data_IF_948913924400
#
_entry.id   IF_948913924400
#
_cell.length_a   1.000
_cell.length_b   1.000
_cell.length_c   1.000
_cell.angle_alpha   90.00
_cell.angle_beta   90.00
_cell.angle_gamma   90.00
#
_symmetry.space_group_name_H-M   'P 1'
#
loop_
_entity.id
_entity.type
_entity.pdbx_description
1 polymer ?
#
# COMPACT_ATOMS: atom_id res chain seq x y z
N UNK A 1 -1.31 -8.87 3.77
CA UNK A 1 -0.96 -7.82 4.78
C UNK A 1 -2.14 -8.52 5.51
N UNK A 2 -1.28 -8.53 7.04
CA UNK A 2 -2.10 -8.69 8.25
C UNK A 2 -1.75 -7.51 9.01
N UNK A 3 -2.72 -7.15 9.44
CA UNK A 3 -3.29 -5.40 10.15
C UNK A 3 -2.62 -5.43 11.39
N UNK A 4 -1.81 -7.03 12.29
CA UNK A 4 -1.11 -6.83 13.57
C UNK A 4 0.30 -6.18 13.16
N UNK A 5 1.07 -6.86 12.01
CA UNK A 5 2.25 -6.63 11.18
C UNK A 5 2.16 -4.78 10.92
N UNK A 6 1.48 -4.58 10.67
CA UNK A 6 1.73 -3.11 10.35
C UNK A 6 1.52 -1.98 11.94
N UNK A 7 0.85 -2.70 12.72
CA UNK A 7 0.62 -2.02 13.51
C UNK A 7 2.14 -1.41 14.59
N UNK A 8 2.92 -2.99 14.20
CA UNK A 8 3.67 -3.11 15.35
C UNK A 8 5.42 -2.48 14.55
N UNK A 9 4.91 -2.18 13.48
CA UNK A 9 6.02 -1.31 12.64
C UNK A 9 5.99 0.23 13.28
N UNK A 10 7.24 0.97 12.95
CA UNK A 10 7.70 2.37 13.05
C UNK A 10 7.19 3.20 12.40
N UNK A 11 6.30 4.46 12.57
CA UNK A 11 6.01 5.92 11.65
C UNK A 11 6.71 5.67 10.08
N UNK A 12 8.17 5.85 10.44
CA UNK A 12 9.08 5.87 8.99
C UNK A 12 9.18 4.51 8.41
N UNK A 13 9.12 3.24 8.96
CA UNK A 13 8.57 2.30 8.29
C UNK A 13 7.46 2.18 7.34
N UNK A 14 6.36 2.52 7.99
CA UNK A 14 4.85 2.95 7.67
C UNK A 14 4.80 3.64 6.12
N UNK A 15 5.80 4.63 6.13
CA UNK A 15 6.29 5.74 4.94
C UNK A 15 7.23 4.91 4.15
N UNK A 16 7.99 4.09 4.31
CA UNK A 16 8.49 3.70 3.34
C UNK A 16 8.39 2.25 2.75
N UNK A 17 7.01 1.85 3.24
CA UNK A 17 6.25 0.80 2.91
C UNK A 17 4.78 1.69 2.02
N UNK A 18 4.62 2.51 2.12
CA UNK A 18 3.43 3.05 1.21
C UNK A 18 4.14 3.36 0.02
N UNK A 19 5.51 3.67 0.14
CA UNK A 19 6.51 4.58 -1.12
C UNK A 19 6.93 3.23 -1.97
N UNK A 20 6.69 1.82 -1.28
CA UNK A 20 7.07 0.90 -2.18
C UNK A 20 5.57 0.53 -2.68
N UNK A 21 4.95 0.34 -1.94
CA UNK A 21 3.66 0.00 -2.72
C UNK A 21 2.69 1.17 -4.15
N UNK A 22 3.17 2.34 -3.37
CA UNK A 22 2.99 3.17 -4.69
C UNK A 22 3.59 3.13 -5.98
N UNK A 23 5.19 2.80 -5.61
CA UNK A 23 5.97 2.21 -6.47
C UNK A 23 5.48 1.03 -7.43
N UNK A 24 4.96 -0.16 -6.68
CA UNK A 24 4.16 -1.07 -7.38
C UNK A 24 2.98 -1.37 -8.13
N UNK A 25 2.27 -0.16 -7.70
CA UNK A 25 1.15 0.23 -8.46
C UNK A 25 1.33 0.99 -9.40
N UNK A 26 2.39 1.67 -9.67
CA UNK A 26 2.84 2.56 -10.74
C UNK A 26 3.09 1.74 -11.72
N UNK A 27 4.44 0.92 -11.50
CA UNK A 27 4.94 -0.65 -12.36
C UNK A 27 2.87 -1.47 -13.10
N UNK A 28 2.15 -1.41 -12.31
CA UNK A 28 1.08 -2.15 -12.71
C UNK A 28 0.30 -1.47 -13.52
N UNK A 29 0.23 0.20 -13.42
CA UNK A 29 -0.11 0.93 -14.01
C UNK A 29 0.30 0.89 -15.61
N UNK A 30 1.80 0.95 -15.40
CA UNK A 30 2.71 0.96 -16.76
C UNK A 30 2.31 -0.52 -17.75
N UNK A 31 2.45 -1.30 -16.55
CA UNK A 31 2.35 -2.54 -17.65
C UNK A 31 0.83 -2.86 -17.93
N UNK A 32 -0.30 -2.34 -17.39
CA UNK A 32 -1.91 -1.68 -18.02
C UNK A 32 -1.64 -1.18 -19.30
N UNK A 33 -0.50 0.41 -19.48
CA UNK A 33 -0.77 1.02 -20.37
C UNK A 33 0.38 0.34 -21.77
N UNK A 34 1.30 -0.21 -21.28
CA UNK A 34 2.37 -1.32 -22.59
C UNK A 34 1.31 -2.17 -22.79
N UNK A 35 1.27 -2.89 -22.00
CA UNK A 35 0.15 -4.42 -22.68
C UNK A 35 -1.17 -3.97 -22.68
N UNK A 36 -2.27 -4.37 -24.08
CA UNK A 36 -3.43 -4.45 -23.95
C UNK A 36 -4.01 -5.53 -23.39
N UNK A 37 -3.53 -6.42 -22.86
CA UNK A 37 -3.84 -7.14 -21.57
C UNK A 37 -3.43 -7.05 -20.65
N UNK A 38 -4.62 -7.25 -19.90
CA UNK A 38 -4.13 -6.74 -17.80
C UNK A 38 -3.21 -8.14 -17.32
N UNK A 39 -2.55 -8.67 -17.56
CA UNK A 39 -1.73 -10.11 -17.26
C UNK A 39 -2.38 -10.35 -15.93
N UNK A 40 -2.50 -9.23 -14.39
CA UNK A 40 -2.83 -9.95 -13.39
C UNK A 40 -4.06 -8.71 -12.52
N UNK A 41 -4.63 -8.81 -13.01
CA UNK A 41 -6.41 -7.28 -12.26
C UNK A 41 -6.20 -7.80 -10.61
N UNK A 42 -6.30 -8.39 -10.10
CA UNK A 42 -6.30 -8.62 -8.16
C UNK A 42 -5.51 -8.33 -7.96
N UNK A 43 -4.72 -8.23 -8.77
CA UNK A 43 -2.97 -7.39 -7.63
C UNK A 43 -3.26 -6.03 -7.78
N UNK A 44 -3.94 -5.64 -8.55
CA UNK A 44 -4.51 -3.61 -8.69
C UNK A 44 -5.39 -3.55 -6.74
N UNK A 45 -6.17 -4.58 -7.01
CA UNK A 45 -7.15 -4.38 -5.79
C UNK A 45 -6.43 -4.64 -4.73
N UNK A 46 -5.55 -5.72 -4.62
CA UNK A 46 -4.30 -5.89 -3.17
C UNK A 46 -3.80 -4.84 -3.30
N UNK A 47 -2.70 -4.33 -3.62
CA UNK A 47 -1.87 -3.03 -3.87
C UNK A 47 -2.73 -2.07 -3.07
N UNK A 48 -3.94 -1.39 -3.57
CA UNK A 48 -4.92 -0.28 -2.99
C UNK A 48 -5.23 -0.84 -1.73
N UNK A 49 -5.52 -1.85 -1.55
CA UNK A 49 -5.97 -2.40 -0.34
C UNK A 49 -4.89 -2.40 0.83
N UNK A 50 -3.67 -2.52 0.35
CA UNK A 50 -2.68 -2.67 1.61
C UNK A 50 -2.44 -1.08 1.75
N UNK A 51 -1.92 0.09 0.29
CA UNK A 51 -2.14 1.56 0.96
C UNK A 51 -2.89 2.01 1.68
N UNK A 52 -4.23 1.68 1.76
CA UNK A 52 -5.36 1.72 2.77
C UNK A 52 -5.24 1.47 4.18
N UNK A 53 -4.53 0.29 4.16
CA UNK A 53 -4.64 -0.14 5.69
C UNK A 53 -3.29 0.92 6.02
N UNK A 54 -2.55 0.68 5.32
CA UNK A 54 -1.22 1.52 5.86
C UNK A 54 -1.45 3.14 6.43
N UNK A 55 -2.21 3.47 5.49
CA UNK A 55 -3.06 4.73 5.67
C UNK A 55 -3.77 5.34 6.98
N UNK A 56 -4.45 3.86 7.05
CA UNK A 56 -5.33 4.00 8.09
C UNK A 56 -4.56 4.10 9.61
N UNK A 57 -3.43 3.34 9.34
CA UNK A 57 -2.68 2.82 10.93
C UNK A 57 -1.74 4.24 10.97
N UNK A 58 -1.52 4.49 10.43
CA UNK A 58 -0.73 6.20 10.49
C UNK A 58 -1.83 7.11 10.99
N UNK A 59 -2.90 7.02 10.66
CA UNK A 59 -4.01 8.20 11.49
C UNK A 59 -4.43 7.59 12.24
N UNK A 60 -4.25 6.13 12.89
CA UNK A 60 -4.91 5.52 14.15
C UNK A 60 -3.41 5.88 15.01
N UNK A 61 -2.32 6.19 14.82
CA UNK A 61 -1.23 6.93 15.08
C UNK A 61 -0.83 8.11 15.83
N UNK A 62 -0.89 8.83 14.67
CA UNK A 62 -1.44 10.14 14.90
C UNK A 62 -2.70 10.48 15.84
N UNK A 63 -3.64 10.20 15.57
CA UNK A 63 -5.13 10.29 16.44
C UNK A 63 -4.96 9.81 17.80
N UNK A 64 -3.88 8.72 18.40
CA UNK A 64 -3.53 8.27 19.65
C UNK A 64 -2.55 8.99 20.48
N UNK A 65 -1.41 10.50 19.22
CA UNK A 65 -1.17 11.10 20.22
C UNK A 65 -1.54 12.06 20.97
N UNK A 66 -3.33 12.38 20.99
CA UNK A 66 -3.60 13.61 21.91
C UNK A 66 -4.23 12.53 23.23
#
# INVERSE_FOLDING_TARGET
MRALELRKKSSEELDELLLEYSKELFNLRMQRGLSSNVLKPHLFGRVKRNIARVKTIMREKEGNNE
#
